data_IF_442185820410
#
_entry.id   IF_442185820410
#
_cell.length_a   1.000
_cell.length_b   1.000
_cell.length_c   1.000
_cell.angle_alpha   90.00
_cell.angle_beta   90.00
_cell.angle_gamma   90.00
#
_symmetry.space_group_name_H-M   'P 1'
#
loop_
_entity.id
_entity.type
_entity.pdbx_description
1 polymer ?
#
# COMPACT_ATOMS: atom_id res chain seq x y z
N UNK A 1 -12.18 -25.10 12.39
CA UNK A 1 -10.54 -24.68 12.41
C UNK A 1 -10.35 -24.58 13.84
N UNK A 2 -8.94 -25.04 13.57
CA UNK A 2 -8.11 -25.02 14.93
C UNK A 2 -8.06 -23.78 15.64
N UNK A 3 -8.08 -23.60 17.10
CA UNK A 3 -7.51 -22.12 17.58
C UNK A 3 -6.11 -21.35 17.17
N UNK A 4 -5.28 -22.30 16.89
CA UNK A 4 -3.83 -21.76 16.30
C UNK A 4 -4.43 -21.12 14.74
N UNK A 5 -5.56 -21.84 14.18
CA UNK A 5 -6.05 -20.86 12.51
C UNK A 5 -6.24 -20.55 12.91
N UNK A 6 -6.94 -19.74 13.75
CA UNK A 6 -7.96 -18.78 14.19
C UNK A 6 -7.04 -17.38 14.17
N UNK A 7 -6.16 -18.04 15.20
CA UNK A 7 -5.35 -17.13 15.68
C UNK A 7 -4.95 -16.46 14.55
N UNK A 8 -3.75 -17.09 14.06
CA UNK A 8 -3.05 -16.47 12.63
C UNK A 8 -3.59 -15.83 11.89
N UNK A 9 -4.66 -15.77 11.27
CA UNK A 9 -5.98 -15.25 10.77
C UNK A 9 -6.08 -14.19 11.63
N UNK A 10 -6.01 -13.98 12.32
CA UNK A 10 -6.72 -12.58 13.07
C UNK A 10 -5.81 -11.72 13.66
N UNK A 11 -4.30 -12.15 13.36
CA UNK A 11 -3.26 -11.95 13.65
C UNK A 11 -2.05 -11.22 12.43
N UNK A 12 -3.23 -11.63 10.89
CA UNK A 12 -2.95 -10.49 10.07
C UNK A 12 -3.57 -9.24 10.40
N UNK A 13 -2.63 -8.13 10.13
CA UNK A 13 -2.58 -7.11 9.76
C UNK A 13 -3.65 -6.11 9.21
N UNK A 14 -5.09 -5.72 9.01
CA UNK A 14 -5.97 -5.18 8.05
C UNK A 14 -5.19 -4.02 7.61
N UNK A 15 -4.61 -3.57 7.88
CA UNK A 15 -3.06 -2.19 6.97
C UNK A 15 -2.22 -3.39 6.55
N UNK A 16 -2.53 -3.21 5.30
CA UNK A 16 -0.98 -3.43 4.65
C UNK A 16 -0.10 -2.53 5.20
N UNK A 17 1.10 -3.31 5.70
CA UNK A 17 2.36 -2.16 5.79
C UNK A 17 2.70 -1.45 4.57
N UNK A 18 2.87 -0.27 4.83
CA UNK A 18 3.62 1.04 3.72
C UNK A 18 5.03 0.15 3.21
N UNK A 19 4.90 -0.75 1.90
CA UNK A 19 6.18 -1.20 1.72
C UNK A 19 6.93 -0.04 1.37
N UNK A 20 7.94 0.44 2.06
CA UNK A 20 9.15 1.64 1.71
C UNK A 20 9.98 0.90 1.15
N UNK A 21 10.31 -0.02 0.25
CA UNK A 21 11.13 -0.76 -0.90
C UNK A 21 10.68 -0.19 -1.81
N UNK A 22 11.61 0.80 -2.46
CA UNK A 22 11.90 1.17 -3.66
C UNK A 22 11.28 0.59 -4.57
N UNK A 23 10.88 1.23 -5.48
CA UNK A 23 10.06 1.03 -6.79
C UNK A 23 11.35 -0.19 -7.53
N UNK A 24 10.72 -1.22 -7.75
CA UNK A 24 10.97 -1.97 -8.36
C UNK A 24 9.73 -1.64 -9.68
N UNK A 25 10.08 -0.70 -10.56
CA UNK A 25 9.64 -0.55 -12.23
C UNK A 25 10.34 -1.97 -12.75
N UNK A 26 9.48 -2.73 -12.79
CA UNK A 26 10.17 -4.00 -13.73
C UNK A 26 10.62 -3.04 -15.06
N UNK A 27 11.25 -3.04 -15.37
CA UNK A 27 12.24 -2.70 -16.43
C UNK A 27 11.37 -2.86 -17.71
N UNK A 28 10.83 -2.72 -18.45
CA UNK A 28 10.30 -3.16 -19.40
C UNK A 28 11.61 -2.63 -20.54
N UNK A 29 12.21 -4.16 -20.61
CA UNK A 29 12.77 -3.94 -22.29
C UNK A 29 12.49 -4.11 -23.33
N UNK A 30 12.28 -2.56 -23.70
CA UNK A 30 11.49 -2.38 -25.10
C UNK A 30 13.14 -2.88 -26.05
N UNK A 31 13.42 -3.83 -26.33
CA UNK A 31 14.08 -4.14 -27.18
C UNK A 31 13.30 -4.65 -27.86
N UNK A 32 13.15 -4.19 -29.03
CA UNK A 32 12.55 -3.94 -30.88
C UNK A 32 13.44 -4.97 -31.51
N UNK A 33 13.58 -6.40 -31.62
CA UNK A 33 14.18 -7.23 -32.41
C UNK A 33 13.49 -7.77 -32.72
N UNK A 34 12.38 -7.71 -34.20
CA UNK A 34 11.85 -8.25 -34.86
C UNK A 34 11.72 -10.47 -34.93
N UNK A 35 11.05 -11.11 -34.06
CA UNK A 35 10.87 -12.12 -34.17
C UNK A 35 9.06 -12.42 -33.62
N UNK A 36 8.13 -11.89 -34.92
CA UNK A 36 7.42 -12.45 -35.82
C UNK A 36 6.69 -13.65 -35.20
N UNK A 37 7.17 -14.38 -34.30
CA UNK A 37 6.46 -15.68 -33.77
C UNK A 37 4.78 -15.75 -33.89
N UNK A 38 4.11 -15.74 -34.66
CA UNK A 38 2.82 -15.53 -34.76
C UNK A 38 2.28 -16.75 -34.27
N UNK A 39 1.97 -16.58 -32.63
CA UNK A 39 1.21 -17.28 -31.72
C UNK A 39 -0.69 -17.47 -32.42
N UNK A 40 -0.64 -17.32 -33.70
CA UNK A 40 -2.09 -16.96 -34.12
C UNK A 40 -1.87 -18.23 -35.28
N UNK A 41 -1.33 -19.46 -35.21
CA UNK A 41 -2.18 -20.48 -36.13
C UNK A 41 -2.03 -21.89 -35.92
N UNK A 42 -2.64 -21.78 -34.79
CA UNK A 42 -3.21 -23.14 -33.97
C UNK A 42 -4.69 -22.92 -34.02
N UNK A 43 -4.50 -22.76 -35.29
CA UNK A 43 -6.08 -23.54 -35.56
C UNK A 43 -6.53 -25.01 -34.85
N UNK A 44 -7.34 -25.46 -34.30
CA UNK A 44 -7.55 -26.45 -33.20
C UNK A 44 -7.32 -27.52 -34.58
N UNK A 45 -6.40 -28.41 -34.46
CA UNK A 45 -6.83 -29.55 -35.49
C UNK A 45 -8.12 -29.88 -35.80
N UNK A 46 -8.48 -30.01 -37.49
CA UNK A 46 -10.10 -30.24 -37.62
C UNK A 46 -9.70 -31.47 -36.79
N UNK A 47 -11.13 -31.61 -35.68
CA UNK A 47 -12.04 -32.46 -35.10
C UNK A 47 -12.32 -33.45 -36.26
N UNK A 48 -11.77 -35.10 -35.76
CA UNK A 48 -11.48 -36.09 -36.86
C UNK A 48 -13.13 -36.28 -37.06
N UNK A 49 -13.31 -36.11 -38.50
CA UNK A 49 -15.06 -36.15 -39.06
C UNK A 49 -15.45 -37.65 -39.05
N UNK A 50 -14.81 -38.52 -38.48
CA UNK A 50 -14.53 -39.90 -38.30
C UNK A 50 -15.22 -40.42 -36.72
N UNK A 51 -15.18 -39.38 -36.05
CA UNK A 51 -16.00 -39.64 -34.75
C UNK A 51 -17.61 -39.41 -35.15
N UNK A 52 -18.05 -40.56 -36.00
CA UNK A 52 -19.80 -40.35 -35.88
C UNK A 52 -20.20 -40.21 -34.14
N UNK A 53 -20.71 -38.71 -33.70
CA UNK A 53 -21.03 -38.12 -32.95
C UNK A 53 -22.86 -38.73 -33.10
N UNK A 54 -22.97 -40.10 -32.27
CA UNK A 54 -23.63 -40.56 -32.09
C UNK A 54 -25.01 -40.00 -31.85
N UNK A 55 -24.92 -38.78 -30.88
CA UNK A 55 -26.08 -37.91 -30.42
C UNK A 55 -26.33 -36.94 -31.31
N UNK A 56 -25.77 -36.65 -32.03
CA UNK A 56 -26.25 -35.71 -33.65
C UNK A 56 -26.29 -36.57 -34.62
N UNK A 57 -26.21 -38.08 -34.47
CA UNK A 57 -26.55 -38.67 -35.70
C UNK A 57 -28.52 -38.23 -36.38
N UNK A 58 -29.13 -37.66 -35.70
CA UNK A 58 -30.55 -37.73 -35.99
C UNK A 58 -30.52 -35.86 -36.48
N UNK A 59 -29.54 -35.08 -36.35
CA UNK A 59 -29.25 -33.58 -36.96
C UNK A 59 -28.97 -33.88 -38.86
N UNK A 60 -28.27 -35.14 -38.60
CA UNK A 60 -27.75 -34.80 -40.34
C UNK A 60 -29.14 -35.97 -41.36
N UNK A 61 -30.11 -36.64 -40.27
CA UNK A 61 -30.80 -37.10 -41.22
C UNK A 61 -31.92 -35.90 -41.22
N UNK A 62 -31.90 -35.50 -42.47
CA UNK A 62 -33.31 -34.84 -43.32
C UNK A 62 -34.78 -35.04 -42.92
N UNK A 63 -35.19 -35.60 -42.03
CA UNK A 63 -36.80 -35.66 -41.81
C UNK A 63 -37.26 -34.81 -41.30
N UNK A 64 -38.87 -35.17 -41.20
CA UNK A 64 -39.56 -33.81 -40.27
C UNK A 64 -38.95 -33.86 -38.72
N UNK A 65 -39.16 -33.05 -38.30
CA UNK A 65 -38.92 -32.78 -36.58
C UNK A 65 -40.04 -33.44 -36.04
N UNK A 66 -38.92 -33.71 -35.47
CA UNK A 66 -40.01 -34.72 -34.14
C UNK A 66 -40.17 -33.80 -32.98
N UNK A 67 -41.34 -33.77 -32.44
CA UNK A 67 -41.42 -32.85 -31.09
C UNK A 67 -40.80 -33.75 -29.86
N UNK A 68 -40.08 -32.73 -29.70
CA UNK A 68 -39.17 -32.75 -28.34
C UNK A 68 -40.08 -32.84 -27.04
N UNK A 69 -39.86 -34.02 -26.58
CA UNK A 69 -40.67 -34.73 -25.21
C UNK A 69 -39.74 -34.29 -24.24
N UNK A 70 -40.30 -33.21 -23.14
CA UNK A 70 -39.14 -32.91 -22.04
C UNK A 70 -40.19 -33.12 -20.75
N UNK A 71 -39.73 -33.63 -19.61
CA UNK A 71 -40.50 -34.05 -18.58
C UNK A 71 -41.54 -33.31 -18.04
N UNK A 72 -41.70 -32.10 -18.45
CA UNK A 72 -42.58 -31.24 -17.88
C UNK A 72 -43.87 -31.49 -19.20
N UNK A 73 -44.11 -31.21 -20.27
CA UNK A 73 -44.42 -31.44 -21.15
C UNK A 73 -45.28 -33.35 -21.05
N UNK A 74 -46.62 -32.58 -21.39
CA UNK A 74 -47.86 -34.17 -21.30
C UNK A 74 -47.33 -34.24 -22.80
N UNK A 75 -47.59 -35.83 -23.22
CA UNK A 75 -47.40 -36.16 -24.32
C UNK A 75 -49.00 -36.14 -25.20
N UNK A 76 -48.81 -35.23 -26.41
CA UNK A 76 -50.27 -35.04 -27.38
C UNK A 76 -50.87 -36.65 -27.46
N UNK A 77 -52.07 -36.91 -27.68
CA UNK A 77 -53.18 -37.38 -28.07
C UNK A 77 -53.07 -38.09 -29.28
N UNK A 78 -52.15 -37.23 -30.11
CA UNK A 78 -51.75 -37.55 -31.75
C UNK A 78 -50.44 -38.68 -31.81
N UNK A 79 -50.21 -38.69 -30.75
CA UNK A 79 -48.08 -39.30 -30.68
C UNK A 79 -48.93 -40.63 -30.44
N UNK A 80 -48.51 -41.78 -31.49
CA UNK A 80 -48.92 -43.35 -31.57
C UNK A 80 -48.61 -43.93 -30.12
N UNK A 81 -47.79 -43.44 -29.34
CA UNK A 81 -47.59 -44.49 -27.89
C UNK A 81 -48.65 -43.72 -27.09
N UNK A 82 -49.51 -42.97 -27.26
CA UNK A 82 -50.55 -42.34 -26.64
C UNK A 82 -51.94 -43.41 -27.24
N UNK A 83 -51.95 -43.18 -28.67
CA UNK A 83 -52.94 -44.09 -29.04
C UNK A 83 -52.77 -45.60 -28.15
N UNK A 84 -51.23 -46.28 -28.86
CA UNK A 84 -51.09 -47.33 -28.60
C UNK A 84 -52.02 -47.76 -26.87
N UNK A 85 -51.51 -47.25 -25.86
CA UNK A 85 -51.97 -47.06 -24.66
C UNK A 85 -53.50 -47.05 -24.58
N UNK A 86 -53.90 -46.31 -24.92
CA UNK A 86 -55.64 -45.98 -25.49
C UNK A 86 -56.14 -47.16 -25.54
N UNK A 87 -55.45 -47.92 -26.64
CA UNK A 87 -55.87 -48.98 -27.44
C UNK A 87 -55.93 -50.49 -26.39
N UNK A 88 -55.04 -50.21 -25.50
CA UNK A 88 -54.60 -51.07 -24.25
C UNK A 88 -55.68 -50.90 -22.90
N UNK A 89 -56.09 -49.81 -23.15
CA UNK A 89 -57.45 -49.69 -22.15
C UNK A 89 -57.00 -48.70 -21.23
N UNK A 90 -55.56 -47.93 -21.01
CA UNK A 90 -55.05 -46.68 -20.26
C UNK A 90 -55.82 -45.65 -20.79
N UNK A 91 -56.56 -44.99 -19.47
CA UNK A 91 -57.36 -43.45 -19.56
C UNK A 91 -56.22 -42.03 -18.88
N UNK A 92 -56.17 -41.24 -19.94
CA UNK A 92 -55.60 -40.13 -19.25
C UNK A 92 -55.28 -39.57 -17.94
N UNK A 93 -54.60 -39.96 -16.95
CA UNK A 93 -54.51 -39.49 -15.36
C UNK A 93 -54.30 -40.54 -14.92
N UNK A 94 -54.50 -42.04 -15.28
CA UNK A 94 -55.29 -42.99 -14.71
C UNK A 94 -53.31 -43.59 -14.47
N UNK A 95 -53.09 -44.16 -13.00
CA UNK A 95 -52.07 -45.03 -12.92
C UNK A 95 -51.77 -46.21 -13.62
N UNK A 96 -50.64 -46.50 -14.21
CA UNK A 96 -50.33 -47.90 -14.96
C UNK A 96 -49.74 -48.93 -13.95
N UNK A 97 -50.65 -49.92 -13.98
CA UNK A 97 -50.05 -50.98 -13.02
C UNK A 97 -52.01 -51.94 -12.31
N UNK A 98 -51.60 -52.84 -11.33
CA UNK A 98 -53.10 -53.20 -10.91
C UNK A 98 -53.56 -52.59 -9.37
N UNK A 99 -52.81 -51.80 -8.95
CA UNK A 99 -52.72 -50.72 -8.43
C UNK A 99 -53.10 -49.63 -8.05
N UNK A 100 -54.00 -48.30 -7.77
CA UNK A 100 -54.70 -47.74 -8.28
C UNK A 100 -53.59 -46.51 -7.53
N UNK A 101 -52.32 -47.21 -6.45
CA UNK A 101 -51.70 -46.21 -6.16
C UNK A 101 -49.99 -46.25 -6.78
N UNK A 102 -50.26 -46.20 -8.16
CA UNK A 102 -49.01 -46.02 -8.85
C UNK A 102 -48.72 -44.51 -9.34
N UNK A 103 -47.78 -43.98 -9.60
CA UNK A 103 -47.43 -42.70 -9.85
C UNK A 103 -47.26 -42.30 -11.05
N UNK A 104 -48.71 -40.82 -11.79
CA UNK A 104 -48.74 -40.65 -12.78
C UNK A 104 -47.84 -39.66 -13.33
N UNK A 105 -46.81 -39.28 -12.45
CA UNK A 105 -45.72 -38.61 -12.89
C UNK A 105 -44.65 -38.73 -13.28
N UNK A 106 -43.72 -38.53 -14.23
CA UNK A 106 -42.23 -39.17 -14.21
C UNK A 106 -42.19 -38.68 -13.02
N UNK A 107 -40.19 -39.44 -13.29
CA UNK A 107 -39.34 -39.18 -12.15
C UNK A 107 -38.86 -37.92 -12.56
N UNK A 108 -38.69 -36.50 -11.16
CA UNK A 108 -37.88 -35.56 -11.53
C UNK A 108 -36.87 -36.08 -11.38
N UNK A 109 -34.76 -36.30 -12.19
CA UNK A 109 -34.10 -35.82 -12.21
C UNK A 109 -32.86 -34.84 -12.56
N UNK A 110 -32.24 -34.62 -11.48
CA UNK A 110 -31.37 -34.07 -12.06
C UNK A 110 -30.05 -34.11 -12.51
N UNK A 111 -29.85 -34.09 -13.77
CA UNK A 111 -28.71 -34.22 -14.64
C UNK A 111 -27.50 -33.07 -14.14
N UNK A 112 -26.32 -33.85 -13.68
CA UNK A 112 -25.29 -33.42 -12.65
C UNK A 112 -24.57 -33.09 -14.05
N UNK A 113 -24.37 -31.97 -14.56
CA UNK A 113 -23.12 -31.44 -15.45
C UNK A 113 -21.73 -31.03 -14.66
N UNK A 114 -21.95 -31.20 -13.47
CA UNK A 114 -20.49 -30.71 -12.44
C UNK A 114 -19.46 -32.11 -12.31
N UNK A 115 -18.66 -31.72 -12.54
CA UNK A 115 -17.60 -33.53 -12.42
C UNK A 115 -17.04 -33.24 -10.82
N UNK A 116 -18.25 -32.09 -10.07
CA UNK A 116 -17.77 -32.56 -8.84
C UNK A 116 -18.56 -33.54 -7.56
N UNK A 117 -17.93 -34.30 -6.63
CA UNK A 117 -18.36 -35.11 -6.08
C UNK A 117 -19.76 -35.60 -5.42
N UNK A 118 -20.42 -36.15 -5.27
CA UNK A 118 -21.25 -36.54 -4.07
C UNK A 118 -20.70 -36.01 -2.99
N UNK A 119 -21.68 -34.93 -2.65
CA UNK A 119 -21.28 -34.34 -0.98
C UNK A 119 -20.23 -33.34 -0.63
N UNK A 120 -19.66 -33.34 -2.05
CA UNK A 120 -18.68 -31.93 -1.19
C UNK A 120 -19.18 -30.66 -1.60
N UNK A 121 -20.27 -30.36 -2.37
CA UNK A 121 -21.08 -29.02 -1.89
C UNK A 121 -21.74 -28.84 -0.85
N UNK A 122 -21.98 -30.13 -0.42
CA UNK A 122 -22.67 -30.39 1.11
C UNK A 122 -21.49 -30.23 2.43
N UNK A 123 -20.48 -30.40 2.45
CA UNK A 123 -18.79 -30.27 2.81
C UNK A 123 -18.75 -28.68 2.43
N UNK A 124 -18.37 -28.69 1.48
CA UNK A 124 -18.00 -27.23 1.57
C UNK A 124 -19.27 -26.13 2.23
N UNK A 125 -20.45 -26.05 1.82
CA UNK A 125 -21.00 -25.39 2.67
C UNK A 125 -21.26 -25.23 4.27
N UNK A 126 -20.87 -26.61 4.75
CA UNK A 126 -20.30 -26.47 6.31
C UNK A 126 -19.13 -25.61 6.97
N UNK A 127 -18.33 -25.83 5.77
CA UNK A 127 -16.61 -25.18 5.58
C UNK A 127 -17.39 -23.97 5.86
N UNK A 128 -17.51 -22.84 4.61
CA UNK A 128 -17.95 -21.97 4.33
C UNK A 128 -18.70 -21.50 5.62
N UNK A 129 -19.51 -22.28 6.49
CA UNK A 129 -20.81 -21.73 7.80
C UNK A 129 -19.54 -21.80 9.21
N UNK A 130 -19.13 -23.00 9.21
CA UNK A 130 -17.83 -23.06 10.18
C UNK A 130 -16.71 -21.72 9.82
N UNK A 131 -16.24 -20.62 8.71
CA UNK A 131 -15.51 -20.38 8.62
C UNK A 131 -16.06 -18.63 8.28
N UNK A 132 -16.96 -18.31 7.53
CA UNK A 132 -17.58 -17.25 7.42
C UNK A 132 -18.69 -16.61 8.77
N UNK A 133 -19.42 -17.58 9.67
CA UNK A 133 -20.35 -17.31 11.08
C UNK A 133 -20.06 -16.18 11.26
N UNK A 134 -18.65 -15.96 11.79
CA UNK A 134 -18.14 -14.42 12.73
C UNK A 134 -17.72 -13.64 11.49
N UNK A 135 -18.18 -12.72 11.61
CA UNK A 135 -17.51 -11.45 11.22
C UNK A 135 -16.28 -11.36 11.80
N UNK A 136 -15.44 -11.12 11.16
CA UNK A 136 -13.65 -10.97 11.83
C UNK A 136 -14.24 -9.17 12.36
N UNK A 137 -13.54 -9.23 13.61
CA UNK A 137 -13.75 -8.19 14.54
C UNK A 137 -12.56 -7.43 14.02
N UNK A 138 -13.30 -5.91 13.84
CA UNK A 138 -12.07 -4.72 14.15
C UNK A 138 -11.00 -5.03 14.89
N UNK A 139 -10.06 -4.71 14.42
CA UNK A 139 -8.67 -4.30 15.35
C UNK A 139 -9.10 -3.81 16.68
N UNK A 140 -9.66 -2.31 16.53
CA UNK A 140 -10.37 -1.43 17.52
C UNK A 140 -11.38 -2.32 18.28
N UNK A 141 -12.02 -2.75 17.92
CA UNK A 141 -13.21 -3.57 18.71
C UNK A 141 -12.57 -4.82 19.83
N UNK A 142 -11.77 -5.36 19.14
CA UNK A 142 -10.98 -5.83 19.70
C UNK A 142 -10.15 -5.41 21.14
N UNK A 143 -9.61 -4.45 20.71
CA UNK A 143 -8.69 -3.67 21.89
C UNK A 143 -9.74 -3.14 22.84
N UNK A 144 -10.90 -3.03 22.76
CA UNK A 144 -11.94 -2.38 23.93
C UNK A 144 -12.68 -3.13 24.23
N UNK A 145 -12.06 -4.88 24.28
CA UNK A 145 -12.71 -6.03 24.83
C UNK A 145 -11.53 -6.86 25.72
N UNK A 146 -10.36 -6.26 25.36
CA UNK A 146 -9.24 -6.92 25.58
C UNK A 146 -9.30 -6.96 27.34
N UNK A 147 -8.67 -7.39 28.38
CA UNK A 147 -8.61 -7.54 29.26
C UNK A 147 -7.08 -6.96 29.78
N UNK A 148 -6.93 -6.26 31.01
CA UNK A 148 -5.52 -5.11 30.99
C UNK A 148 -4.06 -6.34 30.90
N UNK A 149 -4.12 -7.28 31.08
CA UNK A 149 -3.18 -8.44 30.74
C UNK A 149 -3.42 -8.63 29.41
N UNK A 150 -3.79 -9.02 28.81
CA UNK A 150 -3.90 -8.72 27.42
C UNK A 150 -2.99 -7.49 26.99
N UNK A 151 -3.80 -6.43 27.10
CA UNK A 151 -3.18 -4.88 27.02
C UNK A 151 -1.89 -5.13 27.43
N UNK A 152 -1.15 -5.60 28.37
CA UNK A 152 0.36 -5.47 28.82
C UNK A 152 0.86 -6.13 27.70
N UNK A 153 0.47 -7.66 27.51
CA UNK A 153 1.08 -8.20 26.97
C UNK A 153 1.39 -7.70 25.32
N UNK A 154 0.30 -7.05 24.90
CA UNK A 154 0.46 -6.28 23.37
C UNK A 154 1.30 -5.26 23.39
N UNK A 155 1.33 -4.02 24.94
CA UNK A 155 2.48 -2.91 24.92
C UNK A 155 3.40 -3.41 25.25
N UNK A 156 3.88 -4.69 25.42
CA UNK A 156 5.46 -5.60 25.78
C UNK A 156 5.92 -6.05 24.63
N UNK A 157 4.71 -6.59 24.06
CA UNK A 157 5.22 -6.75 22.46
C UNK A 157 5.89 -5.85 21.36
N UNK A 158 4.75 -4.52 21.59
CA UNK A 158 4.92 -3.74 20.71
C UNK A 158 6.60 -2.82 21.18
N UNK A 159 6.63 -2.35 22.63
CA UNK A 159 7.75 -2.27 23.24
C UNK A 159 9.04 -2.86 22.98
N UNK A 160 8.72 -4.36 22.73
CA UNK A 160 10.54 -5.29 22.67
C UNK A 160 10.54 -4.87 21.08
N UNK A 161 9.38 -5.08 20.05
CA UNK A 161 9.35 -4.58 18.84
C UNK A 161 10.33 -3.94 18.78
N UNK A 162 9.67 -2.31 19.31
CA UNK A 162 10.23 -0.84 19.01
C UNK A 162 11.73 -1.17 19.32
N UNK A 163 12.38 -1.77 21.02
CA UNK A 163 13.59 -1.61 21.24
C UNK A 163 14.17 -2.49 20.09
N UNK A 164 14.42 -3.60 19.82
CA UNK A 164 14.61 -4.17 18.88
C UNK A 164 15.14 -3.50 17.27
N UNK A 165 14.05 -2.41 16.57
CA UNK A 165 14.27 -1.76 15.92
C UNK A 165 15.00 -0.50 16.17
N UNK A 166 15.40 0.31 17.28
CA UNK A 166 15.96 1.04 17.54
C UNK A 166 17.70 0.54 17.89
N UNK A 167 17.59 -1.01 17.99
CA UNK A 167 18.93 -1.49 18.40
C UNK A 167 19.48 -2.10 16.89
N UNK A 168 18.98 -2.22 16.08
CA UNK A 168 19.42 -2.77 14.72
C UNK A 168 19.23 -1.34 13.77
N UNK A 169 18.59 -0.21 14.09
CA UNK A 169 18.98 1.10 13.27
C UNK A 169 20.40 1.47 14.28
N UNK A 170 20.64 0.94 15.84
CA UNK A 170 21.90 2.04 16.19
C UNK A 170 23.08 0.71 15.50
N UNK A 171 23.03 -0.20 14.77
CA UNK A 171 23.92 -1.37 14.69
C UNK A 171 24.43 -0.94 13.15
N UNK A 172 22.87 -0.32 12.43
CA UNK A 172 23.23 -0.46 10.96
C UNK A 172 23.81 1.47 10.99
N UNK A 173 23.25 2.15 11.77
CA UNK A 173 24.06 3.66 11.83
C UNK A 173 25.82 3.58 11.26
N UNK A 174 26.93 3.02 11.34
CA UNK A 174 27.95 2.83 10.83
C UNK A 174 27.93 3.15 9.65
N UNK A 175 27.02 2.47 8.71
CA UNK A 175 26.60 1.65 7.58
C UNK A 175 26.32 2.71 6.47
N UNK A 176 25.57 3.74 7.36
CA UNK A 176 24.76 5.11 6.33
C UNK A 176 25.98 6.00 6.07
N UNK A 177 25.47 6.35 4.45
CA UNK A 177 26.14 6.95 4.02
C UNK A 177 25.24 8.59 4.11
N UNK A 178 25.72 9.45 4.95
CA UNK A 178 24.88 10.85 4.32
C UNK A 178 25.07 11.82 3.25
N UNK A 179 26.46 11.66 2.65
CA UNK A 179 26.79 12.14 1.26
C UNK A 179 25.63 11.31 0.11
N UNK A 180 25.40 10.21 0.10
CA UNK A 180 24.60 9.17 -0.69
C UNK A 180 22.58 9.17 -1.03
N UNK A 181 22.70 9.43 0.89
CA UNK A 181 21.46 9.01 1.23
C UNK A 181 21.42 7.41 1.37
N UNK A 182 22.40 6.77 1.36
CA UNK A 182 22.28 5.10 1.21
C UNK A 182 22.93 4.26 2.32
N UNK A 183 22.12 3.43 2.77
CA UNK A 183 22.30 2.43 3.88
C UNK A 183 22.70 1.22 3.38
N UNK A 184 23.95 0.61 3.96
CA UNK A 184 24.82 -0.16 3.49
C UNK A 184 24.15 -1.81 4.75
N UNK A 185 24.47 -3.08 4.29
CA UNK A 185 23.82 -3.94 5.07
C UNK A 185 25.31 -4.63 5.68
N UNK A 186 26.65 -4.27 4.69
CA UNK A 186 27.78 -4.78 4.83
C UNK A 186 28.90 -4.03 5.10
N UNK A 187 29.99 -3.85 5.96
CA UNK A 187 31.15 -3.43 6.28
C UNK A 187 31.89 -2.93 4.87
N UNK A 188 31.85 -4.26 4.08
CA UNK A 188 32.82 -3.99 3.05
C UNK A 188 31.93 -3.22 1.77
N UNK A 189 30.56 -3.01 1.80
CA UNK A 189 29.89 -2.52 0.76
C UNK A 189 29.75 -0.71 1.28
N UNK A 190 29.62 -0.82 2.25
CA UNK A 190 29.68 0.18 2.67
C UNK A 190 31.24 0.79 2.39
N UNK A 191 32.44 0.14 2.99
CA UNK A 191 33.61 0.93 2.12
C UNK A 191 34.41 1.11 0.83
N UNK A 192 33.65 -0.11 0.10
CA UNK A 192 33.57 0.32 -1.46
C UNK A 192 32.92 1.04 -1.80
N UNK A 193 31.99 1.35 -1.13
CA UNK A 193 31.25 2.94 -1.61
C UNK A 193 31.79 4.37 -1.18
N UNK A 194 32.67 4.27 -0.02
CA UNK A 194 33.21 5.79 0.21
C UNK A 194 34.65 5.76 -0.08
N UNK A 195 35.28 4.57 -1.03
CA UNK A 195 36.22 4.67 -1.55
C UNK A 195 35.99 5.00 -3.24
N UNK A 196 34.67 4.84 -3.56
CA UNK A 196 34.12 5.10 -4.93
C UNK A 196 34.35 6.20 -5.59
N UNK A 197 34.69 6.49 -6.74
CA UNK A 197 35.05 7.60 -7.30
C UNK A 197 33.87 8.59 -7.48
N UNK A 198 32.35 7.63 -7.83
CA UNK A 198 31.34 8.78 -7.30
C UNK A 198 30.72 9.22 -6.42
N UNK A 199 31.34 8.52 -5.15
CA UNK A 199 31.17 9.28 -3.94
C UNK A 199 32.03 10.49 -3.32
N UNK A 200 33.02 10.27 -4.13
CA UNK A 200 34.54 11.33 -3.52
C UNK A 200 33.72 12.20 -4.99
N UNK A 201 32.88 12.34 -5.75
CA UNK A 201 32.84 13.56 -7.03
C UNK A 201 31.37 14.33 -5.70
N UNK A 202 30.56 13.31 -5.32
CA UNK A 202 29.53 13.83 -4.59
C UNK A 202 29.62 14.35 -3.37
N UNK A 203 30.82 14.42 -2.31
CA UNK A 203 31.25 15.38 -1.56
C UNK A 203 32.09 16.53 -2.01
N UNK A 204 32.59 16.29 -3.04
CA UNK A 204 33.32 17.63 -3.76
C UNK A 204 32.16 18.52 -4.33
N UNK A 205 30.98 17.99 -5.16
CA UNK A 205 30.08 18.82 -5.14
C UNK A 205 29.57 19.26 -4.12
N UNK A 206 28.96 18.31 -3.26
CA UNK A 206 27.94 19.36 -2.07
C UNK A 206 29.34 19.79 -1.30
N UNK A 207 30.37 19.91 -1.11
CA UNK A 207 31.78 21.14 -0.87
C UNK A 207 31.25 22.50 -1.43
N UNK A 208 31.34 22.14 -2.82
CA UNK A 208 31.37 23.32 -3.70
C UNK A 208 30.24 24.19 -3.18
N UNK A 209 29.00 23.46 -3.56
CA UNK A 209 27.21 24.13 -3.28
C UNK A 209 27.22 24.77 -1.73
N UNK A 210 28.36 23.89 -1.00
CA UNK A 210 27.72 24.61 0.56
C UNK A 210 28.52 26.16 0.85
N UNK A 211 29.99 25.69 0.17
CA UNK A 211 30.77 26.88 0.05
C UNK A 211 30.11 28.38 -0.79
N UNK A 212 29.43 27.48 -2.19
CA UNK A 212 28.63 28.81 -2.79
C UNK A 212 27.74 29.44 -1.63
N UNK A 213 26.67 28.29 -1.23
CA UNK A 213 25.88 29.05 -0.31
C UNK A 213 26.31 30.11 1.10
N UNK A 214 27.05 29.15 1.45
CA UNK A 214 28.05 30.09 2.34
C UNK A 214 28.66 31.64 2.14
N UNK A 215 29.43 31.58 1.33
CA UNK A 215 29.69 32.77 0.15
C UNK A 215 28.48 33.80 -0.31
N UNK A 216 26.77 32.66 -0.27
CA UNK A 216 25.86 33.71 -0.64
C UNK A 216 25.34 34.25 0.42
N UNK A 217 25.72 33.73 2.10
CA UNK A 217 24.61 34.09 3.08
C UNK A 217 25.90 34.75 3.88
N UNK A 218 26.71 35.59 3.73
CA UNK A 218 27.32 36.26 4.23
C UNK A 218 26.95 37.38 5.21
N UNK A 219 26.96 37.30 6.54
CA UNK A 219 26.37 38.69 7.30
C UNK A 219 26.28 39.80 6.96
N UNK A 220 27.28 40.31 5.93
CA UNK A 220 26.92 41.57 5.23
C UNK A 220 25.99 41.70 3.97
N UNK A 221 25.67 40.13 3.36
CA UNK A 221 25.16 40.12 2.24
C UNK A 221 23.41 39.99 2.74
N UNK A 222 23.59 39.39 4.15
CA UNK A 222 22.22 39.15 4.84
C UNK A 222 21.53 39.91 4.89
N UNK A 223 22.62 41.00 6.06
CA UNK A 223 22.20 42.28 6.98
C UNK A 223 21.53 43.21 6.24
N UNK A 224 22.58 43.19 4.79
CA UNK A 224 22.07 44.39 3.46
C UNK A 224 20.73 43.81 3.02
N UNK A 225 20.39 42.95 3.09
CA UNK A 225 18.58 41.99 2.52
C UNK A 225 18.09 42.24 3.83
N UNK A 226 18.34 41.53 5.20
CA UNK A 226 17.44 41.86 6.25
C UNK A 226 17.09 43.64 6.52
N UNK A 227 18.06 44.55 6.44
CA UNK A 227 17.49 45.94 6.23
C UNK A 227 16.82 46.20 5.27
N UNK A 228 16.91 46.02 3.92
CA UNK A 228 15.85 46.24 3.16
C UNK A 228 14.30 45.66 3.21
N UNK A 229 14.47 45.03 3.90
CA UNK A 229 13.52 43.81 4.66
C UNK A 229 12.48 44.59 5.58
N UNK A 230 13.67 45.29 6.56
CA UNK A 230 13.19 45.77 7.70
C UNK A 230 12.88 47.33 7.67
N UNK A 231 13.26 47.65 6.28
CA UNK A 231 12.81 48.89 5.72
C UNK A 231 11.41 48.76 4.72
N UNK A 232 10.94 47.59 4.83
CA UNK A 232 9.82 47.32 3.66
C UNK A 232 8.15 47.37 4.89
N UNK A 233 8.71 46.90 5.90
CA UNK A 233 7.84 46.13 7.21
C UNK A 233 7.58 47.71 8.05
N UNK A 234 9.00 48.34 8.01
CA UNK A 234 8.86 49.87 8.65
C UNK A 234 7.88 50.55 7.41
N UNK A 235 7.49 50.91 6.45
CA UNK A 235 6.81 51.32 5.62
C UNK A 235 5.45 50.95 5.61
N UNK A 236 5.40 49.42 6.23
CA UNK A 236 3.92 48.81 6.18
C UNK A 236 3.32 49.25 7.80
N UNK A 237 4.28 49.26 8.60
CA UNK A 237 4.19 49.58 10.04
C UNK A 237 3.34 50.96 9.66
N UNK A 238 4.49 51.87 9.41
CA UNK A 238 4.35 53.28 9.26
C UNK A 238 2.80 53.96 8.59
N UNK A 239 2.50 52.82 7.30
CA UNK A 239 1.39 52.96 7.21
C UNK A 239 0.41 52.93 7.67
N UNK A 240 -0.09 51.82 8.10
CA UNK A 240 -0.24 51.10 9.50
C UNK A 240 -0.84 52.35 10.64
N UNK A 241 0.05 52.79 11.15
CA UNK A 241 -0.20 53.50 12.26
C UNK A 241 -0.55 55.09 11.57
N UNK A 242 -0.28 55.14 10.51
CA UNK A 242 -1.03 56.62 9.41
C UNK A 242 -2.77 56.27 9.53
N UNK A 243 -3.25 55.13 9.24
CA UNK A 243 -4.30 54.62 9.29
C UNK A 243 -5.07 54.36 10.57
N UNK A 244 -4.09 54.22 11.41
CA UNK A 244 -4.49 54.12 13.10
C UNK A 244 -4.29 55.41 13.77
N UNK A 245 -4.06 56.41 12.61
CA UNK A 245 -4.41 58.10 13.15
C UNK A 245 -3.33 58.40 14.26
N UNK A 246 -2.52 57.63 14.93
CA UNK A 246 -1.89 58.35 15.77
C UNK A 246 -0.82 59.29 15.05
N UNK A 247 -0.56 60.38 15.28
CA UNK A 247 0.46 61.51 14.67
C UNK A 247 1.39 61.88 14.92
N UNK A 248 2.80 60.73 14.97
CA UNK A 248 3.91 60.88 15.29
C UNK A 248 4.99 62.15 14.84
N UNK A 249 5.06 63.00 15.34
CA UNK A 249 5.95 64.19 15.49
C UNK A 249 7.29 63.81 14.95
N UNK A 250 7.21 64.71 13.97
CA UNK A 250 8.74 65.24 13.08
C UNK A 250 9.71 65.57 13.73
N UNK A 251 10.86 64.87 14.21
CA UNK A 251 12.16 65.93 14.74
C UNK A 251 13.04 65.95 13.57
N UNK A 252 13.32 67.34 13.50
CA UNK A 252 14.39 68.06 12.83
C UNK A 252 15.38 68.87 13.73
N UNK A 253 16.35 68.37 13.92
CA UNK A 253 17.91 69.45 13.58
C UNK A 253 17.49 70.78 14.37
N UNK A 254 18.11 71.26 15.55
CA UNK A 254 19.59 71.74 15.29
C UNK A 254 20.45 72.30 16.47
N UNK A 255 21.06 72.12 17.35
CA UNK A 255 22.28 72.91 17.98
C UNK A 255 21.87 74.62 19.09
N UNK A 256 22.45 74.68 20.35
CA UNK A 256 24.23 74.73 19.97
C UNK A 256 24.30 74.69 21.58
N UNK A 257 25.81 74.26 21.59
CA UNK A 257 26.95 74.32 22.92
C UNK A 257 26.64 76.26 23.49
N UNK A 258 27.18 76.26 25.07
CA UNK A 258 27.89 76.81 24.96
C UNK A 258 29.18 76.11 26.10
N UNK A 259 30.35 75.91 25.76
CA UNK A 259 31.83 76.19 27.20
C UNK A 259 32.43 77.07 27.70
N UNK A 260 33.05 77.21 29.09
CA UNK A 260 33.49 76.42 29.59
C UNK A 260 34.38 77.01 30.96
N UNK A 261 33.84 76.16 31.70
CA UNK A 261 35.12 76.44 33.16
C UNK A 261 35.49 75.38 33.91
N UNK A 262 37.07 75.29 34.10
CA UNK A 262 38.21 74.61 34.33
C UNK A 262 37.78 73.74 36.06
N UNK A 263 38.47 72.71 35.84
CA UNK A 263 39.79 71.94 36.88
C UNK A 263 39.89 71.82 38.56
N UNK A 264 40.31 71.22 38.96
CA UNK A 264 41.47 70.05 38.77
C UNK A 264 40.82 69.03 39.10
N UNK A 265 41.82 67.85 39.29
CA UNK A 265 42.08 66.68 40.72
C UNK A 265 41.99 65.03 40.02
N UNK A 266 42.39 64.09 39.17
CA UNK A 266 43.81 63.77 39.76
C UNK A 266 43.22 62.03 40.02
N UNK A 267 43.64 60.79 39.38
CA UNK A 267 44.68 60.52 39.54
C UNK A 267 44.75 59.41 38.20
N UNK A 268 45.65 58.46 37.62
CA UNK A 268 46.72 57.71 37.26
C UNK A 268 45.34 56.41 37.04
N UNK A 269 45.98 56.01 35.86
CA UNK A 269 46.21 54.68 34.81
C UNK A 269 46.92 53.63 35.66
N UNK A 270 47.33 52.38 34.87
CA UNK A 270 46.13 51.17 34.23
C UNK A 270 47.08 49.94 35.01
N UNK A 271 46.40 49.09 34.32
CA UNK A 271 47.00 47.74 34.39
C UNK A 271 46.44 46.05 32.73
N UNK A 272 47.64 46.44 32.21
CA UNK A 272 47.30 45.38 31.49
C UNK A 272 47.91 44.01 31.99
N UNK A 273 47.73 43.10 31.31
CA UNK A 273 48.59 41.62 31.32
C UNK A 273 47.87 40.39 30.89
N UNK A 274 48.47 40.05 29.91
CA UNK A 274 48.14 39.47 28.65
C UNK A 274 49.34 38.01 29.09
N UNK A 275 48.50 36.81 28.57
CA UNK A 275 48.89 35.82 28.41
C UNK A 275 48.55 34.18 28.95
N UNK A 276 48.77 33.04 28.71
CA UNK A 276 49.19 32.09 29.06
C UNK A 276 48.05 30.78 28.50
N UNK A 277 48.29 30.24 27.75
CA UNK A 277 47.79 28.53 27.60
C UNK A 277 48.59 27.68 28.18
N UNK A 278 48.28 26.50 29.54
CA UNK A 278 48.74 25.51 29.98
C UNK A 278 48.18 24.30 29.34
N UNK A 279 48.85 23.41 29.29
CA UNK A 279 49.24 22.39 28.78
C UNK A 279 48.67 21.01 29.59
N UNK A 280 48.08 19.96 28.66
CA UNK A 280 47.73 18.59 29.01
C UNK A 280 48.73 18.36 30.39
N UNK A 281 48.03 17.13 31.28
CA UNK A 281 49.07 16.21 31.97
C UNK A 281 48.72 15.00 31.71
N UNK A 282 48.93 14.44 30.93
CA UNK A 282 48.89 12.50 30.96
C UNK A 282 49.42 11.93 32.21
N UNK A 283 48.44 10.68 32.98
CA UNK A 283 48.94 9.99 33.69
C UNK A 283 48.25 8.72 33.35
N UNK A 284 49.20 7.73 33.77
CA UNK A 284 49.17 6.61 33.72
C UNK A 284 47.71 5.78 34.11
#
# INVERSE_FOLDING_TARGET
>A
MSAESIARWNAIPMTRPENDHDGLSRHRDDDESDGDVSLVSRSPSPVPQDQMDIDKYDDYVRGPVRDVITVDTKIKSTNKGFEMLSKLGWVEGQPLGLSQDARVDPIPFHVKNDATGLGKTSQDFRMIETTVSQRRELDSERQRNETEEQRKAREGNVARRAALQTEISEVLRPFYCTVCDKQFQNVAQYDEHTNSYAHHHKIRFREMQSTQRAKQNTPEEQDKRKEKERKREEKELRKIAAAAGVKMVKSMTNAPTPAPVSTPGGSKSPGFKKGGWASVDSAS
#
